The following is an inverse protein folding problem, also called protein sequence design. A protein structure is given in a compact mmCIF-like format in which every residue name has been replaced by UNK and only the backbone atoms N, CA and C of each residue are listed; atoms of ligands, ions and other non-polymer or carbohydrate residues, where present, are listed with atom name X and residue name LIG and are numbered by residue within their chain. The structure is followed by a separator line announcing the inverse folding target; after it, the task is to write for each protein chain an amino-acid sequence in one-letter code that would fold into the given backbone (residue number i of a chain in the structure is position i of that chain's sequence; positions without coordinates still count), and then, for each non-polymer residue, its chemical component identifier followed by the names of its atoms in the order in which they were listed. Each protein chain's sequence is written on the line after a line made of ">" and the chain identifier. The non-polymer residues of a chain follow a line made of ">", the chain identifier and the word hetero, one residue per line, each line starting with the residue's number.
data_IF_446097444939
#
_entry.id   IF_446097444939
#
_cell.length_a   1.000
_cell.length_b   1.000
_cell.length_c   1.000
_cell.angle_alpha   90.00
_cell.angle_beta   90.00
_cell.angle_gamma   90.00
#
_symmetry.space_group_name_H-M   'P 1'
#
loop_
_entity.id
_entity.type
_entity.pdbx_description
1 polymer ?
#
# COMPACT_ATOMS: atom_id res chain seq x y z
N UNK A 1 -37.26 -1.33 -10.33
CA UNK A 1 -36.90 -2.36 -9.08
C UNK A 1 -35.27 -2.15 -8.64
N UNK A 2 -35.05 -1.42 -7.35
CA UNK A 2 -33.34 -0.84 -7.12
C UNK A 2 -33.11 -2.35 -6.30
N UNK A 3 -31.86 -2.97 -7.57
CA UNK A 3 -31.79 -4.58 -7.24
C UNK A 3 -30.45 -4.50 -6.05
N UNK A 4 -30.14 -3.13 -5.53
CA UNK A 4 -29.35 -2.81 -4.53
C UNK A 4 -30.11 -3.00 -3.10
N UNK A 5 -31.38 -2.35 -3.38
CA UNK A 5 -32.28 -2.47 -2.07
C UNK A 5 -33.01 -3.36 -1.94
N UNK A 6 -33.02 -4.34 -2.78
CA UNK A 6 -33.45 -5.69 -3.16
C UNK A 6 -32.47 -6.54 -2.39
N UNK A 7 -31.26 -6.10 -2.22
CA UNK A 7 -29.78 -7.17 -1.68
C UNK A 7 -29.77 -6.74 -0.36
N UNK A 8 -30.11 -5.29 0.17
CA UNK A 8 -29.80 -5.07 1.26
C UNK A 8 -30.75 -5.70 2.12
N UNK A 9 -31.78 -5.83 1.97
CA UNK A 9 -33.26 -6.21 2.36
C UNK A 9 -32.87 -7.48 2.70
N UNK A 10 -32.13 -8.14 1.44
CA UNK A 10 -31.75 -9.98 1.74
C UNK A 10 -30.62 -9.76 2.67
N UNK A 11 -30.31 -9.58 2.65
CA UNK A 11 -28.44 -9.11 3.71
C UNK A 11 -28.90 -8.53 5.08
N UNK A 12 -30.06 -7.46 5.38
CA UNK A 12 -30.42 -7.14 6.68
C UNK A 12 -31.45 -8.21 7.27
N UNK A 13 -31.56 -9.51 6.73
CA UNK A 13 -32.72 -10.29 6.98
C UNK A 13 -32.39 -11.18 8.22
N UNK A 14 -32.87 -10.33 9.06
CA UNK A 14 -32.93 -10.99 10.89
C UNK A 14 -33.93 -12.41 10.30
N UNK A 15 -33.47 -13.46 10.40
CA UNK A 15 -34.32 -14.31 10.63
C UNK A 15 -34.48 -14.61 12.03
N UNK A 16 -35.25 -14.13 12.45
CA UNK A 16 -36.24 -14.23 13.99
C UNK A 16 -36.37 -15.59 14.12
N UNK A 17 -35.54 -16.36 14.29
CA UNK A 17 -35.78 -17.87 15.12
C UNK A 17 -37.27 -17.40 16.05
N UNK A 18 -38.68 -17.84 15.43
CA UNK A 18 -39.96 -17.64 16.24
C UNK A 18 -39.57 -19.14 17.01
N UNK A 19 -38.91 -19.19 18.33
CA UNK A 19 -39.22 -20.20 19.18
C UNK A 19 -40.51 -20.31 19.73
N UNK A 20 -41.35 -20.80 19.09
CA UNK A 20 -42.69 -21.00 20.32
C UNK A 20 -42.57 -22.05 20.66
N UNK A 21 -42.82 -22.01 22.31
CA UNK A 21 -43.14 -22.88 22.71
C UNK A 21 -44.63 -23.42 22.52
N UNK A 22 -44.58 -24.85 22.77
CA UNK A 22 -46.12 -25.38 23.29
C UNK A 22 -46.71 -26.26 22.31
N UNK A 23 -46.59 -27.46 21.91
CA UNK A 23 -47.52 -28.64 21.59
C UNK A 23 -47.38 -29.40 20.31
N UNK A 24 -47.66 -30.97 21.26
CA UNK A 24 -46.83 -31.68 20.82
C UNK A 24 -47.34 -32.46 19.07
N UNK A 25 -46.12 -32.59 18.40
CA UNK A 25 -46.61 -33.59 16.84
C UNK A 25 -46.86 -33.25 15.67
N UNK A 26 -46.01 -32.97 15.25
CA UNK A 26 -45.77 -33.95 14.01
C UNK A 26 -44.62 -34.72 13.39
N UNK A 27 -44.17 -35.62 13.26
CA UNK A 27 -43.14 -36.51 12.87
C UNK A 27 -43.38 -36.60 11.44
N UNK A 28 -42.50 -35.91 10.95
CA UNK A 28 -41.61 -35.44 9.82
C UNK A 28 -40.90 -34.33 9.37
N UNK A 29 -40.94 -33.26 9.63
CA UNK A 29 -39.82 -32.12 9.18
C UNK A 29 -39.07 -31.97 9.86
N UNK A 30 -38.36 -32.27 11.02
CA UNK A 30 -37.06 -32.10 11.61
C UNK A 30 -35.74 -32.24 10.78
N UNK A 31 -35.62 -33.40 9.46
CA UNK A 31 -34.51 -32.80 8.75
C UNK A 31 -34.32 -31.65 8.42
N UNK A 32 -35.12 -31.21 7.72
CA UNK A 32 -35.44 -29.74 6.96
C UNK A 32 -34.81 -28.48 7.50
N UNK A 33 -35.47 -28.82 9.10
CA UNK A 33 -35.27 -26.83 9.82
C UNK A 33 -34.11 -27.32 10.08
N UNK A 34 -33.57 -28.36 10.31
CA UNK A 34 -32.28 -27.87 11.13
C UNK A 34 -31.08 -28.41 10.25
N UNK A 35 -31.51 -28.24 8.98
CA UNK A 35 -30.18 -28.03 8.02
C UNK A 35 -30.32 -26.60 7.50
N UNK A 36 -31.16 -26.24 7.50
CA UNK A 36 -31.64 -24.67 6.68
C UNK A 36 -31.26 -24.13 8.17
N UNK A 37 -31.01 -24.26 9.59
CA UNK A 37 -30.60 -23.52 10.23
C UNK A 37 -28.59 -23.10 10.59
N UNK A 38 -28.50 -24.61 9.77
CA UNK A 38 -26.47 -24.42 9.48
C UNK A 38 -26.46 -23.79 8.94
N UNK A 39 -27.14 -23.46 7.25
CA UNK A 39 -26.61 -23.37 6.01
C UNK A 39 -27.22 -21.74 6.22
N UNK A 40 -27.88 -21.26 6.92
CA UNK A 40 -28.27 -19.92 7.35
C UNK A 40 -26.72 -19.30 7.76
N UNK A 41 -26.82 -20.03 9.27
CA UNK A 41 -25.36 -19.94 9.93
C UNK A 41 -24.04 -19.60 9.29
N UNK A 42 -23.55 -20.61 8.57
CA UNK A 42 -22.40 -20.61 7.59
C UNK A 42 -22.93 -19.41 6.65
N UNK A 43 -23.49 -19.06 5.90
CA UNK A 43 -23.47 -17.81 5.32
C UNK A 43 -23.42 -16.37 6.32
N UNK A 44 -24.15 -16.51 6.95
CA UNK A 44 -23.89 -15.40 8.02
C UNK A 44 -22.34 -15.01 8.70
N UNK A 45 -21.91 -16.71 9.06
CA UNK A 45 -20.08 -16.23 9.66
C UNK A 45 -19.61 -16.31 9.20
N UNK A 46 -19.70 -16.90 7.34
CA UNK A 46 -18.21 -17.09 6.51
C UNK A 46 -18.38 -16.38 4.97
N UNK A 47 -19.36 -16.56 4.70
CA UNK A 47 -19.70 -16.29 3.75
C UNK A 47 -19.80 -14.24 3.27
N UNK A 48 -20.40 -13.62 3.84
CA UNK A 48 -20.94 -12.42 4.27
C UNK A 48 -20.27 -12.09 4.58
N UNK A 49 -19.00 -12.47 5.59
CA UNK A 49 -17.43 -11.51 5.95
C UNK A 49 -16.43 -11.37 4.98
N UNK A 50 -16.26 -12.76 4.76
CA UNK A 50 -15.42 -12.90 3.65
C UNK A 50 -15.46 -11.66 2.30
N UNK A 51 -17.20 -11.75 1.39
CA UNK A 51 -17.50 -11.11 0.55
C UNK A 51 -17.46 -9.36 0.73
N UNK A 52 -17.38 -9.08 1.98
CA UNK A 52 -17.56 -7.78 2.94
C UNK A 52 -15.76 -7.21 2.41
N UNK A 53 -15.11 -7.95 3.19
CA UNK A 53 -13.47 -7.45 2.92
C UNK A 53 -13.50 -7.54 1.74
N UNK A 54 -13.26 -8.74 0.40
CA UNK A 54 -12.93 -8.88 -0.60
C UNK A 54 -13.55 -7.95 -1.12
N UNK A 55 -14.74 -7.05 -1.12
CA UNK A 55 -15.35 -6.10 -1.87
C UNK A 55 -14.92 -4.64 -1.78
N UNK A 56 -13.69 -4.03 -0.79
CA UNK A 56 -13.26 -3.56 -0.14
C UNK A 56 -12.36 -3.30 -1.34
N UNK A 57 -11.65 -4.32 -2.02
CA UNK A 57 -10.51 -4.60 -2.86
C UNK A 57 -10.87 -4.37 -4.73
N UNK A 58 -12.15 -4.21 -5.08
CA UNK A 58 -13.08 -4.57 -6.26
C UNK A 58 -13.26 -3.09 -7.28
N UNK A 59 -12.64 -2.15 -6.45
CA UNK A 59 -12.69 -0.91 -7.38
C UNK A 59 -11.09 -0.21 -7.30
N UNK A 60 -10.67 0.61 -8.13
CA UNK A 60 -9.97 1.71 -8.39
C UNK A 60 -9.58 2.73 -7.43
N UNK A 61 -10.73 2.92 -6.37
CA UNK A 61 -10.50 4.26 -5.87
C UNK A 61 -9.54 3.96 -4.65
N UNK A 62 -8.78 2.81 -4.44
CA UNK A 62 -8.03 2.99 -3.66
C UNK A 62 -6.35 3.25 -3.81
N UNK A 63 -5.28 3.90 -3.33
CA UNK A 63 -4.29 3.85 -3.72
C UNK A 63 -2.94 2.42 -3.69
N UNK A 64 -1.86 2.80 -4.46
CA UNK A 64 -1.04 2.30 -4.15
C UNK A 64 0.24 2.15 -2.57
N UNK A 65 -0.27 3.06 -2.46
CA UNK A 65 0.31 3.27 -0.82
C UNK A 65 -0.11 2.77 0.34
N UNK A 66 -1.68 2.14 -0.06
CA UNK A 66 -2.73 1.26 0.95
C UNK A 66 -1.64 -0.15 1.31
N UNK A 67 -1.52 -0.42 2.79
CA UNK A 67 -1.18 -2.08 2.78
C UNK A 67 -2.58 -2.61 3.25
N UNK A 68 -2.62 -3.39 2.11
CA UNK A 68 -4.30 -4.54 2.47
C UNK A 68 -3.84 -5.67 3.60
N UNK A 69 -5.31 -5.43 4.19
CA UNK A 69 -5.78 -5.93 4.99
C UNK A 69 -6.52 -7.33 5.03
N UNK A 70 -6.42 -8.45 5.17
CA UNK A 70 -7.28 -9.42 4.41
C UNK A 70 -7.36 -10.67 5.35
N UNK A 71 -7.82 -10.38 6.25
CA UNK A 71 -7.88 -10.88 7.89
C UNK A 71 -8.52 -12.45 7.97
N UNK A 72 -9.87 -12.24 7.10
CA UNK A 72 -11.33 -12.86 6.76
C UNK A 72 -10.30 -13.79 5.70
N UNK A 73 -9.85 -13.45 4.45
CA UNK A 73 -9.15 -14.16 3.64
C UNK A 73 -8.18 -15.01 4.08
N UNK A 74 -7.00 -14.86 4.71
CA UNK A 74 -6.24 -15.70 5.80
C UNK A 74 -6.87 -16.35 6.40
N UNK A 75 -7.79 -16.34 7.11
CA UNK A 75 -8.43 -17.45 8.00
C UNK A 75 -8.93 -18.40 6.74
N UNK A 76 -9.35 -18.35 5.96
CA UNK A 76 -10.08 -18.89 4.52
C UNK A 76 -9.33 -19.62 4.29
N UNK A 77 -7.85 -19.23 3.66
CA UNK A 77 -6.84 -19.79 2.77
C UNK A 77 -6.29 -21.02 4.00
N UNK A 78 -5.66 -20.41 5.18
CA UNK A 78 -5.47 -21.44 6.40
C UNK A 78 -5.89 -22.43 6.84
N UNK A 79 -6.84 -22.32 6.98
CA UNK A 79 -8.36 -23.18 7.98
C UNK A 79 -9.43 -23.62 6.96
N UNK A 80 -8.73 -23.37 5.65
CA UNK A 80 -10.02 -23.95 4.46
C UNK A 80 -11.13 -25.13 5.00
N UNK A 81 -10.72 -26.39 6.16
CA UNK A 81 -11.30 -27.33 6.32
C UNK A 81 -12.45 -26.69 6.99
N UNK A 82 -12.49 -25.53 7.53
CA UNK A 82 -13.40 -25.12 8.71
C UNK A 82 -14.22 -24.59 8.05
N UNK A 83 -14.24 -24.01 6.53
CA UNK A 83 -14.83 -23.01 5.75
C UNK A 83 -15.85 -24.10 4.51
N UNK A 84 -15.80 -24.87 4.41
CA UNK A 84 -15.69 -26.29 3.02
C UNK A 84 -16.38 -25.89 1.36
N UNK A 85 -15.67 -24.49 1.30
CA UNK A 85 -15.58 -23.66 0.07
C UNK A 85 -15.77 -25.24 -1.07
N UNK A 86 -16.06 -25.32 -2.22
CA UNK A 86 -15.57 -25.88 -3.24
C UNK A 86 -14.31 -25.65 -3.75
N UNK A 87 -13.49 -26.52 -4.48
CA UNK A 87 -12.20 -26.41 -4.85
C UNK A 87 -12.16 -25.12 -6.09
N UNK A 88 -12.55 -24.66 -6.44
CA UNK A 88 -12.70 -24.12 -7.14
C UNK A 88 -12.99 -22.09 -6.58
N UNK A 89 -13.55 -22.05 -5.71
CA UNK A 89 -13.69 -20.89 -4.78
C UNK A 89 -12.75 -20.61 -3.90
N UNK A 90 -12.10 -22.26 -3.46
CA UNK A 90 -11.03 -22.32 -2.23
C UNK A 90 -9.59 -21.81 -3.05
N UNK A 91 -9.51 -22.30 -4.78
CA UNK A 91 -8.28 -21.63 -5.33
C UNK A 91 -8.04 -20.35 -5.56
N UNK A 92 -8.98 -19.60 -5.97
CA UNK A 92 -9.67 -18.39 -5.88
C UNK A 92 -9.22 -17.56 -4.99
N UNK A 93 -9.29 -17.80 -3.59
CA UNK A 93 -9.51 -17.22 -2.65
C UNK A 93 -7.29 -17.43 -2.15
N UNK A 94 -6.97 -18.84 -2.55
CA UNK A 94 -5.74 -18.89 -2.50
C UNK A 94 -4.84 -17.77 -3.05
N UNK A 95 -5.08 -17.82 -5.06
CA UNK A 95 -4.28 -16.89 -5.33
C UNK A 95 -4.45 -15.85 -4.63
N UNK A 96 -5.97 -14.74 -5.02
CA UNK A 96 -5.85 -13.74 -4.22
C UNK A 96 -5.00 -12.96 -3.10
N UNK A 97 -5.22 -14.59 -2.62
CA UNK A 97 -4.39 -14.11 -0.81
C UNK A 97 -2.62 -13.90 -1.38
N UNK A 98 -2.00 -15.03 -2.00
CA UNK A 98 -1.10 -14.95 -2.51
C UNK A 98 -0.19 -13.54 -3.23
N UNK A 99 -1.38 -13.14 -4.23
CA UNK A 99 -1.11 -11.51 -4.72
C UNK A 99 -1.20 -10.38 -3.65
N UNK A 100 -2.03 -10.34 -2.76
CA UNK A 100 -1.62 -9.67 -2.04
C UNK A 100 -0.72 -9.75 -0.82
N UNK A 101 -0.35 -10.73 -0.78
CA UNK A 101 1.38 -10.94 0.04
C UNK A 101 2.33 -10.43 -0.48
N UNK A 102 2.41 -10.18 -1.74
CA UNK A 102 3.28 -10.43 -3.06
C UNK A 102 2.94 -8.50 -3.28
N UNK A 103 1.74 -7.75 -3.13
CA UNK A 103 1.59 -6.68 -3.20
C UNK A 103 2.01 -5.71 -1.83
N UNK A 104 1.69 -6.60 -0.53
CA UNK A 104 2.41 -6.09 0.48
C UNK A 104 3.55 -5.84 0.88
N UNK A 105 3.94 -6.57 0.17
CA UNK A 105 5.77 -7.03 0.45
C UNK A 105 6.40 -5.74 -0.23
N UNK A 106 5.98 -5.18 -1.61
CA UNK A 106 6.41 -4.16 -1.84
C UNK A 106 5.95 -2.75 -1.07
N UNK A 107 7.07 -1.97 -0.78
CA UNK A 107 7.20 -0.90 -0.06
C UNK A 107 7.37 0.30 -0.70
N UNK A 108 6.03 1.29 -0.75
CA UNK A 108 6.24 2.36 -1.87
C UNK A 108 7.15 3.82 -1.46
N UNK A 109 6.77 3.94 -0.36
CA UNK A 109 7.43 4.59 0.62
C UNK A 109 9.03 4.95 0.79
N UNK A 110 9.46 3.10 0.87
CA UNK A 110 10.55 2.82 1.02
C UNK A 110 11.27 3.28 -0.16
N UNK A 111 10.51 2.39 -1.84
CA UNK A 111 11.37 3.01 -2.67
C UNK A 111 11.43 4.34 -3.21
N UNK A 112 10.45 5.52 -2.53
CA UNK A 112 10.82 6.55 -2.85
C UNK A 112 11.36 6.87 -1.87
N UNK A 113 12.04 6.81 -1.22
CA UNK A 113 12.81 7.37 0.30
C UNK A 113 14.49 6.94 -0.52
N UNK A 114 14.68 5.71 -1.47
CA UNK A 114 15.82 5.09 -1.65
C UNK A 114 16.02 6.16 -2.75
N UNK A 115 15.03 6.24 -3.89
CA UNK A 115 15.20 7.65 -4.85
C UNK A 115 15.37 9.08 -4.57
N UNK A 116 14.72 9.46 -3.57
CA UNK A 116 15.31 10.70 -2.92
C UNK A 116 16.97 10.52 -2.32
N UNK A 117 17.08 9.60 -1.98
CA UNK A 117 18.88 9.34 -1.18
C UNK A 117 19.33 9.68 -2.11
N UNK A 118 18.68 8.74 -3.47
CA UNK A 118 19.73 8.56 -5.19
C UNK A 118 20.16 9.82 -5.47
N UNK A 119 19.11 10.61 -5.73
CA UNK A 119 19.09 12.16 -6.35
C UNK A 119 19.89 13.30 -5.00
N UNK A 120 19.91 12.66 -4.38
CA UNK A 120 20.76 13.72 -2.91
C UNK A 120 22.27 13.36 -3.43
N UNK A 121 22.43 12.19 -3.43
CA UNK A 121 23.73 12.07 -3.40
C UNK A 121 24.35 12.41 -4.73
N UNK A 122 23.42 11.88 -6.15
CA UNK A 122 24.57 12.22 -7.65
C UNK A 122 24.27 14.02 -7.43
N UNK A 123 23.17 14.26 -6.68
CA UNK A 123 23.34 16.41 -6.66
C UNK A 123 24.14 16.23 -6.19
N UNK A 124 24.73 15.88 -4.86
CA UNK A 124 25.42 16.81 -4.11
C UNK A 124 26.45 16.21 -4.43
N UNK A 125 27.22 15.55 -5.21
CA UNK A 125 28.19 15.54 -5.98
C UNK A 125 28.67 16.03 -7.37
N UNK A 126 27.61 15.76 -7.79
CA UNK A 126 27.53 16.97 -8.77
C UNK A 126 27.96 18.54 -8.61
N UNK A 127 27.25 19.07 -7.25
CA UNK A 127 27.41 20.59 -7.04
C UNK A 127 28.67 20.91 -6.09
N UNK A 128 29.01 19.94 -5.41
CA UNK A 128 29.87 19.90 -4.63
C UNK A 128 31.41 19.59 -4.60
N UNK A 129 31.33 18.19 -6.26
CA UNK A 129 32.16 17.64 -6.55
C UNK A 129 32.44 16.40 -5.68
N UNK A 130 33.02 16.25 -4.63
CA UNK A 130 33.22 14.52 -3.63
C UNK A 130 32.15 14.81 -2.68
N UNK A 131 31.73 13.61 -2.14
CA UNK A 131 30.97 12.91 -1.30
C UNK A 131 31.51 12.10 0.05
N UNK A 132 33.26 12.06 -0.17
CA UNK A 132 33.77 11.53 0.56
C UNK A 132 34.64 12.57 1.23
N UNK A 133 34.21 12.81 2.66
CA UNK A 133 34.74 13.39 3.81
C UNK A 133 35.97 13.00 4.36
N UNK A 134 36.00 11.57 4.47
CA UNK A 134 37.56 11.08 4.74
C UNK A 134 37.64 9.55 4.98
N UNK A 135 38.74 9.32 5.28
CA UNK A 135 39.02 7.41 5.87
C UNK A 135 38.88 7.27 6.97
N UNK A 136 37.69 6.08 7.52
CA UNK A 136 38.03 6.07 9.14
C UNK A 136 39.31 4.91 9.15
N UNK A 137 39.75 4.35 10.06
CA UNK A 137 40.83 3.14 9.99
C UNK A 137 40.13 2.02 11.70
N UNK A 138 39.93 0.75 10.91
CA UNK A 138 39.19 0.20 12.17
C UNK A 138 40.65 -1.26 11.84
N UNK A 139 40.48 -1.56 13.34
CA UNK A 139 40.78 -2.89 13.66
C UNK A 139 40.44 -3.64 14.61
N UNK A 140 40.24 -5.31 14.16
CA UNK A 140 39.42 -5.64 14.81
C UNK A 140 40.07 -6.94 16.28
N UNK A 141 39.18 -7.44 17.03
CA UNK A 141 40.25 -7.88 17.89
C UNK A 141 41.19 -9.05 17.50
N UNK A 142 41.70 -9.17 16.24
CA UNK A 142 42.21 -10.95 15.69
C UNK A 142 43.25 -9.35 15.07
N UNK A 143 43.69 -8.48 15.12
CA UNK A 143 44.25 -7.56 14.19
C UNK A 143 44.08 -7.45 12.93
N UNK A 144 43.00 -7.50 12.67
CA UNK A 144 42.54 -7.37 10.96
C UNK A 144 42.25 -6.04 10.92
N UNK A 145 42.85 -5.42 9.80
CA UNK A 145 42.45 -3.63 9.63
C UNK A 145 42.13 -3.65 8.11
N UNK A 146 40.85 -2.33 8.61
CA UNK A 146 40.38 -1.98 7.01
C UNK A 146 40.06 -0.87 7.35
N UNK A 147 39.96 -0.05 5.74
CA UNK A 147 39.45 1.26 5.77
C UNK A 147 38.05 1.22 5.81
N UNK A 148 37.38 2.56 6.00
CA UNK A 148 36.08 2.93 5.24
C UNK A 148 35.76 4.51 5.35
N UNK A 149 35.42 4.59 3.75
CA UNK A 149 35.09 5.76 3.56
C UNK A 149 34.02 6.48 4.11
N UNK A 150 34.43 7.49 4.73
CA UNK A 150 33.17 8.53 5.26
C UNK A 150 33.11 9.65 4.45
N UNK A 151 31.28 8.92 4.35
CA UNK A 151 30.72 9.72 3.76
C UNK A 151 30.46 11.28 4.28
N UNK A 152 30.19 12.44 3.54
CA UNK A 152 30.09 13.72 3.73
C UNK A 152 28.72 13.87 4.77
N UNK A 153 28.64 14.24 6.06
CA UNK A 153 27.24 14.55 6.69
C UNK A 153 26.16 14.52 6.05
N UNK A 154 25.93 15.68 5.56
CA UNK A 154 24.57 15.56 4.83
C UNK A 154 23.93 14.48 3.99
N UNK A 155 25.01 13.65 3.64
CA UNK A 155 24.76 12.45 2.78
C UNK A 155 24.35 11.16 3.76
N UNK A 156 24.98 11.47 5.02
CA UNK A 156 24.58 10.47 5.92
C UNK A 156 22.98 10.82 6.38
N UNK A 157 22.88 11.90 7.05
CA UNK A 157 21.95 12.43 7.26
C UNK A 157 20.65 12.05 6.49
N UNK A 158 20.90 12.67 4.77
CA UNK A 158 19.36 11.83 4.42
C UNK A 158 19.59 10.46 4.23
N UNK A 159 20.06 9.83 4.76
CA UNK A 159 19.91 8.44 4.97
C UNK A 159 19.51 7.73 5.44
N UNK A 160 19.43 8.32 6.97
CA UNK A 160 19.21 8.07 8.35
C UNK A 160 17.27 9.02 8.50
N UNK A 161 17.13 10.18 8.24
CA UNK A 161 15.93 11.22 8.29
C UNK A 161 15.12 10.03 8.19
N UNK A 162 13.85 10.29 9.24
CA UNK A 162 12.60 9.60 8.92
C UNK A 162 11.84 10.50 7.87
N UNK A 163 11.84 10.51 7.24
CA UNK A 163 10.61 11.27 5.69
C UNK A 163 9.34 10.94 5.83
N UNK A 164 9.02 9.45 6.16
CA UNK A 164 7.92 9.00 6.48
C UNK A 164 7.00 9.63 5.66
N UNK A 165 6.29 10.45 6.52
CA UNK A 165 5.08 11.66 6.67
C UNK A 165 5.10 12.29 5.08
N UNK A 166 6.67 13.28 5.43
CA UNK A 166 6.85 13.83 3.60
C UNK A 166 6.99 13.64 2.51
N UNK A 167 7.13 11.98 2.71
CA UNK A 167 7.05 11.25 1.18
C UNK A 167 5.68 10.75 1.03
N UNK A 168 5.22 10.35 2.22
CA UNK A 168 3.67 9.92 1.87
C UNK A 168 2.93 11.13 1.37
N UNK A 169 2.95 12.21 1.51
CA UNK A 169 2.16 13.63 1.34
C UNK A 169 3.12 13.69 -0.29
N UNK A 170 4.41 13.92 -0.77
CA UNK A 170 4.19 14.03 -2.19
C UNK A 170 4.07 12.96 -2.67
N UNK A 171 3.68 11.45 -2.49
CA UNK A 171 3.46 10.87 -3.03
C UNK A 171 2.02 10.87 -3.67
N UNK A 172 1.38 11.52 -2.53
CA UNK A 172 -0.14 12.12 -3.14
C UNK A 172 -0.74 13.00 -3.68
N UNK A 173 0.46 13.85 -3.92
CA UNK A 173 0.59 15.21 -4.53
C UNK A 173 1.31 15.20 -6.39
N UNK A 174 1.20 14.27 -6.87
CA UNK A 174 2.14 13.70 -7.78
C UNK A 174 1.04 14.94 -9.03
N UNK A 175 1.51 15.65 -9.57
CA UNK A 175 1.32 16.86 -10.57
C UNK A 175 0.77 17.86 -10.20
N UNK A 176 1.00 18.37 -8.52
CA UNK A 176 0.25 19.25 -7.59
C UNK A 176 1.75 19.76 -7.33
N UNK A 177 2.44 20.42 -8.21
CA UNK A 177 3.22 21.41 -7.77
C UNK A 177 3.15 22.79 -6.35
N UNK A 178 3.63 22.40 -5.71
CA UNK A 178 3.10 23.09 -4.45
C UNK A 178 4.29 24.54 -3.95
N UNK A 179 5.27 24.94 -4.75
CA UNK A 179 6.32 25.74 -4.96
C UNK A 179 6.80 26.02 -6.70
N UNK A 180 7.51 27.36 -6.49
CA UNK A 180 8.41 27.62 -7.96
C UNK A 180 9.50 27.72 -7.51
N UNK A 181 10.85 27.92 -8.50
CA UNK A 181 12.15 28.60 -8.14
C UNK A 181 12.39 28.87 -9.28
N UNK A 182 13.02 30.43 -9.03
CA UNK A 182 13.77 31.16 -10.09
C UNK A 182 14.42 30.33 -10.93
N UNK A 183 14.56 29.81 -12.35
CA UNK A 183 15.55 30.00 -13.07
C UNK A 183 16.11 30.72 -13.75
N UNK A 184 15.78 31.79 -14.17
CA UNK A 184 16.59 33.05 -14.80
C UNK A 184 15.83 34.29 -14.16
N UNK A 185 17.07 34.73 -13.39
CA UNK A 185 16.45 35.91 -12.58
C UNK A 185 16.04 37.52 -13.58
N UNK A 186 16.82 37.55 -14.62
CA UNK A 186 17.03 38.75 -15.34
C UNK A 186 15.69 38.38 -16.29
N UNK A 187 15.24 37.41 -16.49
CA UNK A 187 13.80 37.76 -17.26
C UNK A 187 12.54 36.96 -16.29
N UNK A 188 12.66 36.88 -14.92
CA UNK A 188 11.77 36.86 -14.17
C UNK A 188 11.24 35.48 -14.48
N UNK A 189 11.65 34.71 -15.31
CA UNK A 189 11.69 32.70 -15.04
C UNK A 189 10.91 31.95 -13.85
N UNK A 190 10.03 31.75 -13.24
CA UNK A 190 9.79 30.62 -12.44
C UNK A 190 9.68 29.49 -12.97
N UNK A 191 9.69 28.21 -12.65
CA UNK A 191 9.30 27.13 -12.91
C UNK A 191 8.84 25.92 -11.91
N UNK A 192 8.10 25.65 -11.52
CA UNK A 192 7.12 24.85 -10.67
C UNK A 192 8.05 23.61 -10.45
N UNK A 193 8.01 23.16 -8.88
CA UNK A 193 8.47 22.65 -8.18
C UNK A 193 7.88 21.81 -6.82
N UNK A 194 8.23 20.54 -6.28
CA UNK A 194 7.49 19.97 -5.29
C UNK A 194 8.40 20.34 -3.87
N UNK A 195 7.31 21.30 -2.98
CA UNK A 195 8.27 22.23 -2.06
C UNK A 195 8.47 20.84 -0.96
N UNK A 196 7.76 19.79 -0.95
CA UNK A 196 7.92 18.78 -0.53
C UNK A 196 9.42 18.13 -0.50
N UNK A 197 9.85 18.03 -1.57
CA UNK A 197 11.45 17.52 -2.23
C UNK A 197 12.04 18.37 -1.72
N UNK A 198 12.27 19.64 -2.13
CA UNK A 198 13.06 21.21 -1.60
C UNK A 198 13.19 20.79 0.34
N UNK A 199 11.92 20.63 0.54
CA UNK A 199 11.92 20.89 2.31
C UNK A 199 12.83 19.42 2.92
N UNK A 200 12.68 18.38 2.02
CA UNK A 200 13.60 16.97 2.52
C UNK A 200 15.05 17.14 2.00
N UNK A 201 15.23 17.88 0.76
CA UNK A 201 16.99 17.87 0.41
C UNK A 201 17.64 19.19 1.09
N UNK A 202 16.45 20.38 1.67
CA UNK A 202 16.94 21.64 2.66
C UNK A 202 17.43 20.60 4.39
N UNK A 203 16.54 19.88 4.33
CA UNK A 203 16.44 18.92 6.06
C UNK A 203 17.59 18.38 6.01
N UNK A 204 18.71 17.90 5.13
CA UNK A 204 19.94 17.31 4.65
C UNK A 204 21.15 17.90 5.04
N UNK A 205 21.20 19.12 4.08
CA UNK A 205 21.83 20.33 3.88
C UNK A 205 22.20 21.41 5.12
N UNK A 206 20.92 22.02 5.86
CA UNK A 206 20.82 22.89 6.66
C UNK A 206 21.46 22.36 8.06
N UNK A 207 21.57 21.29 8.39
CA UNK A 207 21.34 20.46 9.44
C UNK A 207 22.65 21.59 10.31
N UNK A 208 21.93 21.63 12.00
CA UNK A 208 22.87 22.05 12.72
C UNK A 208 23.76 20.56 13.61
N UNK A 209 24.74 20.65 13.80
CA UNK A 209 25.52 19.92 14.46
C UNK A 209 26.18 20.55 15.91
N UNK A 210 25.87 19.91 17.04
CA UNK A 210 26.87 20.79 18.27
C UNK A 210 26.79 22.58 17.76
N UNK A 211 25.31 22.65 17.93
CA UNK A 211 25.33 24.34 17.60
C UNK A 211 25.85 25.28 16.39
N UNK A 212 26.39 24.27 15.45
CA UNK A 212 27.33 24.38 14.13
C UNK A 212 26.82 24.25 12.85
N UNK A 213 26.23 25.02 11.99
CA UNK A 213 25.73 24.17 10.87
C UNK A 213 26.50 23.65 10.02
N UNK A 214 26.30 22.50 9.57
CA UNK A 214 27.23 21.26 8.44
C UNK A 214 28.16 22.37 7.85
N UNK A 215 29.07 21.91 7.45
CA UNK A 215 30.30 22.97 6.14
C UNK A 215 29.82 21.89 5.02
N UNK A 216 30.02 22.00 4.16
CA UNK A 216 29.93 21.82 2.67
C UNK A 216 31.14 22.30 1.85
N UNK A 217 31.23 21.43 1.27
CA UNK A 217 32.40 22.28 0.02
C UNK A 217 32.05 23.29 -0.77
N UNK A 218 32.95 24.14 -1.19
CA UNK A 218 32.36 24.96 -2.42
C UNK A 218 31.90 24.39 -3.11
N UNK A 219 30.82 24.71 -4.12
CA UNK A 219 30.25 24.65 -5.31
C UNK A 219 31.42 24.47 -6.44
N UNK A 220 31.62 23.59 -7.09
CA UNK A 220 32.26 23.38 -8.00
C UNK A 220 31.74 23.73 -9.49
N UNK A 221 30.13 23.98 -9.34
CA UNK A 221 29.44 24.63 -10.39
C UNK A 221 28.82 26.05 -9.87
N UNK A 222 28.34 26.31 -11.16
CA UNK A 222 27.92 28.10 -10.78
C UNK A 222 26.51 27.53 -10.46
N UNK A 223 25.81 28.10 -9.93
CA UNK A 223 24.66 27.51 -8.92
C UNK A 223 23.57 29.39 -9.35
N UNK A 224 22.85 29.62 -9.64
CA UNK A 224 21.57 30.67 -9.90
C UNK A 224 20.59 30.20 -8.80
N UNK A 225 20.54 28.86 -8.18
CA UNK A 225 19.36 28.97 -7.35
C UNK A 225 20.06 27.67 -6.10
N UNK A 226 19.35 27.80 -4.93
CA UNK A 226 19.80 27.15 -4.09
C UNK A 226 20.03 25.85 -4.39
N UNK A 227 21.07 25.35 -3.70
CA UNK A 227 21.38 23.53 -4.00
C UNK A 227 20.14 22.45 -3.96
N UNK A 228 19.28 22.74 -2.60
CA UNK A 228 18.31 21.94 -2.60
C UNK A 228 16.68 22.47 -3.79
N UNK A 229 17.03 23.28 -4.34
CA UNK A 229 15.97 23.88 -5.51
C UNK A 229 16.76 23.15 -6.46
N UNK A 230 17.68 22.97 -6.85
CA UNK A 230 18.75 22.26 -7.63
C UNK A 230 18.23 20.94 -7.78
N UNK A 231 18.82 20.28 -6.72
CA UNK A 231 17.76 19.16 -6.18
C UNK A 231 16.88 18.95 -6.92
N UNK A 232 15.65 19.43 -6.24
CA UNK A 232 14.51 19.40 -6.73
C UNK A 232 14.14 20.06 -8.03
N UNK A 233 14.57 20.62 -8.74
CA UNK A 233 14.30 20.65 -10.21
C UNK A 233 15.21 20.26 -11.40
N UNK A 234 16.33 19.83 -11.26
CA UNK A 234 17.46 19.27 -12.38
C UNK A 234 16.60 17.60 -12.14
N UNK A 235 16.66 17.37 -11.09
CA UNK A 235 16.05 15.87 -11.14
C UNK A 235 14.35 15.33 -11.15
N UNK A 236 14.26 14.83 -11.94
CA UNK A 236 12.71 14.47 -11.87
C UNK A 236 12.65 12.99 -11.30
N UNK A 237 12.21 13.15 -9.77
CA UNK A 237 11.97 12.29 -8.75
C UNK A 237 10.43 11.32 -9.31
N UNK A 238 9.75 11.60 -9.78
CA UNK A 238 7.89 10.98 -10.76
C UNK A 238 9.00 10.38 -11.66
N UNK A 239 9.50 10.55 -12.40
CA UNK A 239 10.48 9.75 -13.65
C UNK A 239 11.16 8.71 -13.35
N UNK A 240 11.90 9.20 -12.17
CA UNK A 240 12.73 7.84 -10.98
C UNK A 240 11.55 6.70 -10.65
N UNK A 241 10.74 7.44 -10.01
CA UNK A 241 9.58 6.63 -9.05
C UNK A 241 8.75 6.10 -10.06
N UNK A 242 8.29 6.40 -10.87
CA UNK A 242 7.32 6.00 -11.69
C UNK A 242 8.01 4.55 -12.76
N UNK A 243 9.63 4.66 -13.27
CA UNK A 243 10.03 3.53 -13.55
C UNK A 243 10.70 2.47 -13.11
N UNK A 244 10.43 2.55 -11.70
CA UNK A 244 10.99 1.72 -10.90
C UNK A 244 9.90 0.43 -10.93
N UNK A 245 10.90 -0.59 -11.35
CA UNK A 245 10.47 -2.03 -11.59
C UNK A 245 9.65 -2.31 -10.42
N UNK A 246 9.81 -1.81 -9.21
CA UNK A 246 8.80 -2.40 -8.09
C UNK A 246 7.90 -2.01 -7.98
N UNK A 247 7.62 -0.41 -8.57
CA UNK A 247 6.46 0.20 -8.46
C UNK A 247 5.69 -0.01 -9.40
N UNK A 248 5.72 -0.06 -10.89
CA UNK A 248 5.38 -0.86 -12.00
C UNK A 248 4.44 -2.18 -11.91
N UNK A 249 5.56 -3.14 -10.63
CA UNK A 249 5.13 -4.75 -10.15
C UNK A 249 3.73 -3.90 -9.30
N UNK A 250 3.63 -3.11 -8.60
CA UNK A 250 2.79 -3.05 -7.47
C UNK A 250 1.29 -2.62 -8.26
N UNK A 251 1.68 -1.83 -9.40
CA UNK A 251 0.41 -1.61 -9.66
C UNK A 251 -0.57 -2.77 -11.04
N UNK A 252 0.77 -3.21 -11.54
CA UNK A 252 0.26 -4.70 -12.11
C UNK A 252 -0.31 -5.50 -11.02
N UNK A 253 0.22 -6.13 -9.69
CA UNK A 253 -0.78 -6.53 -9.24
C UNK A 253 -1.49 -6.03 -8.14
N UNK A 254 -2.26 -4.47 -7.91
CA UNK A 254 -3.11 -3.62 -7.69
C UNK A 254 -3.98 -4.27 -8.61
N UNK A 255 -4.19 -4.42 -10.09
CA UNK A 255 -5.10 -4.36 -11.43
C UNK A 255 -5.59 -6.19 -10.81
N UNK A 256 -4.58 -6.54 -10.84
CA UNK A 256 -4.29 -8.32 -10.66
C UNK A 256 -5.47 -8.70 -9.22
N UNK A 257 -5.40 -7.76 -8.24
CA UNK A 257 -6.42 -8.10 -6.65
C UNK A 257 -7.34 -7.28 -7.24
N UNK A 258 -7.71 -6.13 -8.37
CA UNK A 258 -9.05 -5.93 -8.46
C UNK A 258 -9.80 -6.68 -9.10
N UNK A 259 -9.17 -7.28 -10.08
CA UNK A 259 -10.03 -8.13 -11.19
C UNK A 259 -10.29 -9.66 -10.80
N UNK A 260 -9.69 -10.18 -9.61
CA UNK A 260 -9.48 -11.20 -9.25
C UNK A 260 -10.60 -11.52 -7.96
N UNK A 261 -10.27 -10.26 -7.18
CA UNK A 261 -11.74 -9.62 -6.19
C UNK A 261 -12.96 -9.80 -6.95
N UNK A 262 -12.82 -9.02 -7.73
CA UNK A 262 -14.35 -8.96 -8.85
C UNK A 262 -15.25 -10.37 -9.20
N UNK A 263 -14.17 -11.30 -9.99
CA UNK A 263 -14.36 -12.59 -10.41
C UNK A 263 -14.57 -13.22 -8.96
N UNK A 264 -14.10 -13.45 -7.98
CA UNK A 264 -14.46 -14.27 -6.55
C UNK A 264 -15.89 -13.43 -6.03
N UNK A 265 -16.02 -12.16 -6.19
CA UNK A 265 -17.38 -11.96 -5.62
C UNK A 265 -18.45 -11.91 -6.34
N UNK A 266 -18.58 -12.26 -7.91
CA UNK A 266 -19.42 -12.53 -8.67
C UNK A 266 -19.83 -14.15 -8.16
N UNK A 267 -19.05 -15.22 -8.30
CA UNK A 267 -18.90 -16.45 -8.07
C UNK A 267 -19.81 -16.61 -6.58
N UNK A 268 -19.51 -15.77 -5.46
CA UNK A 268 -19.77 -16.35 -4.11
C UNK A 268 -20.99 -15.69 -4.13
N UNK A 269 -21.75 -14.81 -4.66
CA UNK A 269 -22.91 -13.90 -4.79
C UNK A 269 -23.88 -15.01 -5.97
N UNK A 270 -23.48 -15.93 -6.49
CA UNK A 270 -24.08 -17.07 -7.13
C UNK A 270 -24.33 -18.20 -6.52
N UNK A 271 -22.95 -18.84 -5.53
CA UNK A 271 -23.36 -19.53 -4.46
C UNK A 271 -24.30 -19.33 -3.46
N UNK A 272 -24.12 -17.95 -2.64
CA UNK A 272 -25.28 -17.24 -2.00
C UNK A 272 -26.31 -17.34 -2.89
N UNK A 273 -27.18 -17.21 -3.83
CA UNK A 273 -28.17 -16.57 -4.45
C UNK A 273 -29.14 -18.46 -4.67
N UNK A 274 -28.24 -19.47 -4.92
CA UNK A 274 -28.34 -20.69 -5.18
C UNK A 274 -28.72 -21.22 -3.86
N UNK A 275 -27.97 -21.48 -2.87
CA UNK A 275 -28.38 -21.48 -1.45
C UNK A 275 -29.77 -21.15 -0.88
N UNK A 276 -30.11 -19.55 -0.87
CA UNK A 276 -31.11 -19.07 -0.84
C UNK A 276 -32.01 -19.48 -1.36
N UNK A 277 -32.24 -19.63 -2.70
CA UNK A 277 -32.84 -20.68 -3.17
C UNK A 277 -33.80 -21.61 -2.82
N UNK A 278 -32.63 -22.38 -2.66
CA UNK A 278 -32.60 -24.03 -1.91
C UNK A 278 -34.04 -23.96 -0.99
N UNK A 279 -33.22 -22.96 -0.09
CA UNK A 279 -34.20 -22.85 1.10
C UNK A 279 -35.43 -22.25 0.92
N UNK A 280 -35.88 -21.27 0.32
CA UNK A 280 -37.04 -20.46 -0.13
C UNK A 280 -38.12 -21.79 -0.52
N UNK A 281 -37.39 -22.39 -1.67
CA UNK A 281 -38.47 -23.84 -2.00
C UNK A 281 -38.97 -24.68 -1.42
N UNK A 282 -38.49 -25.11 -0.12
CA UNK A 282 -38.68 -25.75 1.24
C UNK A 282 -39.44 -25.18 2.22
N UNK A 283 -39.44 -23.37 1.95
CA UNK A 283 -41.16 -23.14 2.67
C UNK A 283 -42.60 -23.22 2.40
N UNK A 284 -42.60 -23.84 0.89
CA UNK A 284 -43.89 -24.01 -0.39
C UNK A 284 -44.03 -25.23 0.96
#
# INVERSE_FOLDING_TARGET
>A
MDWNEVLKDIVSGTILLAIGGIGGWFGGVIKGKKQSSMAVERKNQIYQPLLDEIKTYTTFDWSILINIKADILKQVVCESYKFGLNEEIQNKCNYLYEVIQEYNNIKPVAVANQIIVDIFTEAYEKIYGNIIDGIAYHTDREGNEWEEEVLVESVQIIRELNLTKDIENLLRNEDMYSSEVCVDYENGLYEPIYLELKRIYASALHVIINGKPCKHAQPVIELNMLPEEYMAYYYDFFDRYNNDKRIKRKYELREEIIYSSQSLVEDMKSIIDKIVRIYEIEEV
#
